data_IF_748411053050
#
_entry.id   IF_748411053050
#
_cell.length_a   1.000
_cell.length_b   1.000
_cell.length_c   1.000
_cell.angle_alpha   90.00
_cell.angle_beta   90.00
_cell.angle_gamma   90.00
#
_symmetry.space_group_name_H-M   'P 1'
#
loop_
_entity.id
_entity.type
_entity.pdbx_description
1 polymer ?
#
# COMPACT_ATOMS: atom_id res chain seq x y z
N UNK A 1 13.40 -10.35 -42.57
CA UNK A 1 13.38 -10.18 -40.97
C UNK A 1 13.73 -9.24 -40.18
N UNK A 2 14.36 -8.38 -41.06
CA UNK A 2 14.66 -6.92 -39.88
C UNK A 2 13.04 -6.35 -39.18
N UNK A 3 12.01 -6.44 -40.36
CA UNK A 3 10.56 -5.79 -40.02
C UNK A 3 9.89 -6.47 -38.23
N UNK A 4 10.27 -8.18 -37.70
CA UNK A 4 9.86 -8.93 -37.20
C UNK A 4 10.97 -8.62 -36.19
N UNK A 5 12.29 -8.20 -36.14
CA UNK A 5 12.89 -8.04 -35.07
C UNK A 5 12.45 -6.87 -34.10
N UNK A 6 12.20 -5.87 -35.26
CA UNK A 6 11.56 -4.39 -35.08
C UNK A 6 10.44 -4.64 -34.04
N UNK A 7 9.18 -5.54 -34.05
CA UNK A 7 8.05 -5.54 -34.06
C UNK A 7 8.29 -6.19 -32.74
N UNK A 8 9.32 -7.34 -32.41
CA UNK A 8 9.38 -7.70 -31.68
C UNK A 8 10.24 -7.32 -30.07
N UNK A 9 10.99 -6.12 -30.41
CA UNK A 9 11.55 -4.78 -29.84
C UNK A 9 11.07 -4.06 -28.93
N UNK A 10 9.80 -3.59 -29.80
CA UNK A 10 8.65 -2.33 -29.53
C UNK A 10 7.69 -3.17 -28.75
N UNK A 11 7.10 -4.67 -28.70
CA UNK A 11 6.55 -5.54 -27.65
C UNK A 11 7.07 -5.45 -26.19
N UNK A 12 8.82 -5.71 -26.76
CA UNK A 12 9.28 -5.90 -24.99
C UNK A 12 9.30 -4.55 -24.29
N UNK A 13 9.50 -3.52 -25.16
CA UNK A 13 9.76 -2.20 -24.36
C UNK A 13 7.74 -1.65 -24.41
N UNK A 14 7.23 -2.29 -24.83
CA UNK A 14 5.60 -1.85 -24.45
C UNK A 14 5.54 -2.76 -22.98
N UNK A 15 5.94 -4.17 -23.20
CA UNK A 15 5.37 -5.14 -21.66
C UNK A 15 6.15 -4.41 -20.73
N UNK A 16 7.45 -3.74 -20.91
CA UNK A 16 8.22 -3.08 -19.47
C UNK A 16 7.73 -1.68 -18.66
N UNK A 17 6.41 -1.04 -19.85
CA UNK A 17 6.23 0.09 -19.90
C UNK A 17 4.92 0.22 -19.23
N UNK A 18 4.13 -1.08 -18.53
CA UNK A 18 2.91 -1.43 -18.35
C UNK A 18 2.79 -1.63 -16.47
N UNK A 19 3.94 -1.56 -15.67
CA UNK A 19 3.80 -2.47 -14.45
C UNK A 19 4.82 -1.80 -13.59
N UNK A 20 4.69 -0.18 -13.82
CA UNK A 20 4.93 0.74 -12.14
C UNK A 20 4.39 0.48 -10.95
N UNK A 21 4.63 -0.70 -10.66
CA UNK A 21 4.06 -0.74 -8.99
C UNK A 21 4.53 0.78 -7.91
N UNK A 22 3.13 1.47 -8.08
CA UNK A 22 3.85 2.23 -6.45
C UNK A 22 4.00 1.83 -5.32
N UNK A 23 4.59 2.29 -4.67
CA UNK A 23 5.17 2.00 -2.87
C UNK A 23 4.33 2.78 -1.86
N UNK A 24 3.96 2.90 -1.01
CA UNK A 24 4.19 3.96 0.35
C UNK A 24 4.97 3.84 1.11
N UNK A 25 5.06 5.00 2.21
CA UNK A 25 5.90 5.15 3.51
C UNK A 25 5.20 4.05 4.30
N UNK A 26 4.86 2.99 4.10
CA UNK A 26 4.09 2.34 5.62
C UNK A 26 4.70 1.07 5.03
N UNK A 27 5.10 0.38 5.80
CA UNK A 27 5.21 -1.36 6.21
C UNK A 27 4.37 -1.87 7.30
N UNK A 28 3.91 -2.98 6.38
CA UNK A 28 3.59 -4.38 7.32
C UNK A 28 4.83 -4.86 8.18
N UNK A 29 4.70 -5.35 9.69
CA UNK A 29 5.58 -5.96 10.54
C UNK A 29 4.83 -7.25 10.86
N UNK A 30 5.73 -8.49 11.09
CA UNK A 30 5.54 -9.46 12.03
C UNK A 30 6.12 -9.04 13.72
N UNK A 31 5.79 -8.65 14.63
CA UNK A 31 6.89 -8.86 15.86
C UNK A 31 6.30 -9.63 16.86
N UNK A 32 7.49 -10.25 17.28
CA UNK A 32 6.91 -11.59 17.99
C UNK A 32 6.94 -11.52 19.64
N UNK A 33 6.50 -10.08 19.94
CA UNK A 33 6.71 -10.37 21.29
C UNK A 33 4.85 -9.13 21.65
N UNK A 34 4.04 -9.55 23.18
CA UNK A 34 3.30 -8.70 23.28
C UNK A 34 3.04 -6.82 23.12
N UNK A 35 4.30 -6.96 23.85
CA UNK A 35 4.60 -5.59 24.51
C UNK A 35 5.29 -4.24 23.47
N UNK A 36 3.78 -3.68 22.64
CA UNK A 36 3.59 -2.28 22.45
C UNK A 36 4.35 -1.35 22.49
N UNK A 37 5.09 -1.67 24.03
CA UNK A 37 5.94 0.21 24.19
C UNK A 37 6.99 -0.04 23.44
N UNK A 38 7.31 -1.35 23.99
CA UNK A 38 8.47 -2.15 23.05
C UNK A 38 8.91 -1.75 21.71
N UNK A 39 8.22 -1.86 21.21
CA UNK A 39 7.76 -2.19 19.60
C UNK A 39 8.19 -0.58 19.50
N UNK A 40 7.10 0.22 19.97
CA UNK A 40 7.36 1.59 19.53
C UNK A 40 8.59 2.39 19.79
N UNK A 41 9.07 2.13 21.16
CA UNK A 41 10.86 2.06 21.48
C UNK A 41 11.82 2.19 20.20
N UNK A 42 11.40 0.71 19.55
CA UNK A 42 12.02 0.12 18.67
C UNK A 42 12.21 0.77 17.25
N UNK A 43 11.02 0.79 16.97
CA UNK A 43 10.72 1.35 15.72
C UNK A 43 11.03 2.81 15.82
N UNK A 44 10.95 4.04 16.60
CA UNK A 44 11.42 5.00 17.34
C UNK A 44 12.98 5.37 16.83
N UNK A 45 13.47 4.82 17.43
CA UNK A 45 14.70 4.81 16.91
C UNK A 45 15.57 4.28 15.58
N UNK A 46 14.53 3.74 14.84
CA UNK A 46 14.71 2.86 13.80
C UNK A 46 13.97 4.27 12.69
N UNK A 47 13.86 5.23 13.00
CA UNK A 47 12.57 6.46 12.29
C UNK A 47 11.26 5.84 11.95
N UNK A 48 10.71 5.32 12.04
CA UNK A 48 9.50 4.91 12.14
C UNK A 48 8.76 5.12 13.07
N UNK A 49 7.45 5.44 12.70
CA UNK A 49 6.04 5.65 13.53
C UNK A 49 5.18 4.38 13.29
N UNK A 50 5.08 4.17 14.76
CA UNK A 50 3.63 2.94 14.88
C UNK A 50 2.40 3.37 14.41
N UNK A 51 1.50 3.14 13.36
CA UNK A 51 0.20 3.30 13.13
C UNK A 51 -1.05 2.55 13.94
N UNK A 52 -0.99 1.24 13.43
CA UNK A 52 -2.35 0.46 14.02
C UNK A 52 -1.86 -1.00 14.19
N UNK A 53 -2.06 -2.41 14.17
CA UNK A 53 -2.55 -3.11 14.64
C UNK A 53 -3.61 -3.69 13.50
N UNK A 54 -3.18 -4.99 12.69
CA UNK A 54 -3.86 -5.11 12.08
C UNK A 54 -4.35 -7.17 12.39
N UNK A 55 -5.69 -6.61 12.74
CA UNK A 55 -6.56 -7.53 13.37
C UNK A 55 -6.17 -7.93 14.79
N UNK A 56 -6.12 -9.43 15.14
CA UNK A 56 -5.80 -9.84 16.33
C UNK A 56 -4.45 -10.68 16.15
N UNK A 57 -3.63 -10.04 15.22
CA UNK A 57 -2.55 -10.73 15.04
C UNK A 57 -1.37 -9.75 15.13
N UNK A 58 -0.01 -10.50 15.68
CA UNK A 58 1.07 -9.95 15.72
C UNK A 58 1.69 -9.03 14.53
N UNK A 59 0.33 -8.70 13.83
CA UNK A 59 1.16 -7.85 12.55
C UNK A 59 0.45 -6.18 13.10
N UNK A 60 1.63 -5.55 12.58
CA UNK A 60 1.50 -4.06 12.43
C UNK A 60 1.62 -2.82 11.42
N UNK A 61 1.06 -2.25 11.42
CA UNK A 61 1.60 -1.09 10.20
C UNK A 61 2.18 0.04 11.12
N UNK A 62 3.02 0.50 10.11
CA UNK A 62 4.15 1.38 10.46
C UNK A 62 4.78 2.34 9.24
N UNK A 63 4.87 3.36 9.94
CA UNK A 63 4.92 4.72 8.62
C UNK A 63 6.76 4.73 8.99
N UNK A 64 7.43 4.87 8.01
CA UNK A 64 8.57 5.90 8.24
C UNK A 64 8.42 7.24 7.46
N UNK A 65 8.89 8.13 8.63
CA UNK A 65 8.04 9.65 8.52
C UNK A 65 9.69 9.83 7.22
N UNK A 66 10.90 9.89 7.13
CA UNK A 66 11.72 10.46 6.30
C UNK A 66 12.16 10.12 5.29
N UNK A 67 10.93 9.62 4.37
CA UNK A 67 10.72 9.45 2.94
C UNK A 67 9.42 10.03 2.75
N UNK A 68 9.23 9.84 1.10
CA UNK A 68 8.13 10.08 0.42
C UNK A 68 7.10 9.47 0.89
N UNK A 69 6.42 9.84 0.98
CA UNK A 69 4.82 9.07 0.96
C UNK A 69 4.65 8.01 -0.24
N UNK A 70 5.06 8.37 -1.20
CA UNK A 70 4.86 7.21 -2.47
C UNK A 70 6.13 7.11 -3.08
N UNK A 71 6.39 6.12 -3.76
CA UNK A 71 7.74 6.25 -4.01
C UNK A 71 7.25 4.55 -5.52
N UNK A 72 8.03 4.37 -6.76
CA UNK A 72 8.05 4.24 -8.05
C UNK A 72 8.91 2.57 -7.79
N UNK A 73 9.95 2.61 -6.75
CA UNK A 73 10.32 1.26 -5.85
C UNK A 73 10.05 0.98 -5.07
N UNK A 74 10.10 -0.61 -4.47
CA UNK A 74 10.75 -1.20 -3.19
C UNK A 74 12.03 -0.69 -2.75
N UNK A 75 11.66 0.30 -1.50
CA UNK A 75 12.94 0.39 -0.70
C UNK A 75 13.36 -0.77 0.26
N UNK A 76 14.05 -1.58 -0.16
CA UNK A 76 14.79 -2.48 0.37
C UNK A 76 15.39 -2.91 1.49
N UNK A 77 16.42 -1.14 1.21
CA UNK A 77 17.18 -0.53 2.94
C UNK A 77 16.65 -0.71 3.90
N UNK A 78 15.65 0.07 3.90
CA UNK A 78 14.57 0.69 4.68
C UNK A 78 13.56 -0.50 4.77
N UNK A 79 13.83 -1.72 4.29
CA UNK A 79 12.88 -3.06 5.02
C UNK A 79 14.23 -3.94 5.57
N UNK A 80 15.35 -3.91 5.25
CA UNK A 80 16.57 -4.15 6.12
C UNK A 80 16.92 -4.14 7.39
N UNK A 81 16.55 -2.28 7.17
CA UNK A 81 16.97 -2.17 8.60
C UNK A 81 15.72 -2.32 9.72
N UNK A 82 14.86 -2.19 9.30
CA UNK A 82 13.52 -2.84 10.49
C UNK A 82 14.01 -4.24 10.56
N UNK A 83 13.99 -5.28 9.77
CA UNK A 83 14.54 -6.59 9.95
C UNK A 83 16.16 -6.72 10.74
N UNK A 84 16.36 -5.93 11.02
CA UNK A 84 17.96 -5.87 12.01
C UNK A 84 17.73 -6.17 13.44
N UNK A 85 16.53 -5.81 13.99
CA UNK A 85 15.71 -6.06 15.37
C UNK A 85 15.31 -7.49 15.17
N UNK A 86 16.43 -8.34 15.94
CA UNK A 86 15.78 -9.92 15.89
C UNK A 86 14.34 -10.38 16.33
N UNK A 87 13.54 -9.45 17.09
CA UNK A 87 12.22 -9.07 17.10
C UNK A 87 11.14 -9.20 16.25
N UNK A 88 11.52 -8.78 15.21
CA UNK A 88 10.63 -8.24 13.56
C UNK A 88 11.11 -9.67 13.01
N UNK A 89 10.52 -10.26 12.77
CA UNK A 89 10.14 -11.84 12.27
C UNK A 89 10.03 -11.34 10.44
N UNK A 90 9.66 -10.69 10.60
CA UNK A 90 8.80 -9.99 8.55
C UNK A 90 8.79 -8.96 8.35
N UNK A 91 8.59 -8.34 7.57
CA UNK A 91 8.76 -6.72 7.10
C UNK A 91 8.36 -6.30 5.55
N UNK A 92 7.17 -5.57 5.30
CA UNK A 92 7.20 -5.89 3.57
C UNK A 92 6.42 -4.45 3.64
N UNK A 93 7.00 -3.52 2.76
CA UNK A 93 6.29 -2.22 2.14
C UNK A 93 4.79 -2.21 1.41
N UNK A 94 4.19 -1.64 2.16
CA UNK A 94 2.96 -1.31 1.51
C UNK A 94 3.05 -0.82 0.00
N UNK A 95 2.39 -2.10 -0.95
CA UNK A 95 1.98 -1.26 -2.41
C UNK A 95 0.92 -0.54 -2.25
N UNK A 96 0.78 1.11 -3.11
CA UNK A 96 -0.41 1.83 -3.26
C UNK A 96 -1.43 1.06 -4.27
N UNK A 97 -2.23 1.15 -3.99
CA UNK A 97 -3.30 0.49 -4.61
C UNK A 97 -4.43 1.72 -4.91
N UNK A 98 -3.84 1.89 -6.80
CA UNK A 98 -5.23 2.93 -6.83
C UNK A 98 -6.51 2.70 -6.52
N UNK A 99 -7.05 3.10 -5.58
CA UNK A 99 -8.71 2.87 -5.61
C UNK A 99 -8.98 4.13 -6.54
N UNK A 100 -9.99 3.97 -7.36
CA UNK A 100 -11.04 4.15 -8.07
C UNK A 100 -12.19 4.57 -7.43
N UNK A 101 -12.83 5.91 -6.66
CA UNK A 101 -14.67 5.89 -6.08
C UNK A 101 -15.03 6.09 -7.10
N UNK A 102 -15.80 5.06 -7.84
CA UNK A 102 -17.08 5.91 -8.63
C UNK A 102 -18.09 6.64 -8.01
N UNK A 103 -17.49 7.37 -8.69
CA UNK A 103 -18.25 8.65 -8.29
C UNK A 103 -19.82 8.93 -9.27
N UNK A 104 -20.25 7.94 -10.01
CA UNK A 104 -21.10 8.27 -10.82
C UNK A 104 -22.73 7.18 -10.05
N UNK A 105 -23.71 8.36 -10.46
CA UNK A 105 -24.97 7.28 -10.27
C UNK A 105 -24.84 5.64 -11.32
N UNK A 106 -24.84 5.01 -10.28
CA UNK A 106 -25.16 3.69 -11.19
C UNK A 106 -26.01 3.86 -12.70
N UNK A 107 -25.79 3.32 -13.47
CA UNK A 107 -26.60 3.23 -14.85
C UNK A 107 -27.81 2.27 -14.62
N UNK A 108 -28.34 2.02 -13.79
CA UNK A 108 -29.04 1.29 -13.08
C UNK A 108 -30.60 1.88 -13.11
N UNK A 109 -31.25 1.91 -14.56
CA UNK A 109 -32.93 2.14 -14.60
C UNK A 109 -33.59 1.92 -13.07
N UNK A 110 -33.44 1.23 -12.17
CA UNK A 110 -34.52 1.01 -11.10
C UNK A 110 -33.82 1.61 -9.80
N UNK A 111 -32.30 2.47 -10.25
CA UNK A 111 -31.67 3.58 -9.38
C UNK A 111 -32.68 4.14 -8.34
N UNK A 112 -33.58 5.01 -8.95
CA UNK A 112 -34.78 5.74 -8.32
C UNK A 112 -35.21 5.24 -7.52
N UNK A 113 -35.51 3.78 -7.38
CA UNK A 113 -36.38 2.54 -6.45
C UNK A 113 -35.55 2.10 -5.50
N UNK A 114 -34.32 2.83 -5.44
CA UNK A 114 -33.35 2.29 -4.57
C UNK A 114 -32.91 3.06 -3.33
N UNK A 115 -34.31 3.45 -2.71
CA UNK A 115 -34.18 4.67 -1.67
C UNK A 115 -33.00 4.00 -0.45
N UNK A 116 -32.52 3.28 -0.78
CA UNK A 116 -31.77 3.07 0.84
C UNK A 116 -30.28 3.40 0.31
N UNK A 117 -29.75 3.12 -0.87
CA UNK A 117 -28.56 3.63 -1.77
C UNK A 117 -28.41 5.28 -1.60
N UNK A 118 -29.73 5.75 -1.71
CA UNK A 118 -29.49 7.88 -1.92
C UNK A 118 -29.10 7.76 -0.62
N UNK A 119 -29.21 7.38 0.40
CA UNK A 119 -28.92 8.38 1.55
C UNK A 119 -27.74 8.46 2.51
N UNK A 120 -26.87 7.20 2.17
CA UNK A 120 -25.41 6.96 1.50
C UNK A 120 -25.20 8.02 1.01
N UNK A 121 -25.48 8.93 -0.13
CA UNK A 121 -24.56 9.49 -1.16
C UNK A 121 -25.05 10.99 -0.76
N UNK A 122 -26.37 11.02 0.16
CA UNK A 122 -26.22 12.49 0.49
C UNK A 122 -25.99 13.03 1.72
N UNK A 123 -25.36 12.65 2.49
CA UNK A 123 -24.16 12.62 3.63
C UNK A 123 -22.65 12.80 3.32
N UNK A 124 -22.35 12.84 2.04
CA UNK A 124 -20.89 12.99 1.61
C UNK A 124 -20.96 14.01 0.71
N UNK A 125 -21.90 14.92 -0.08
CA UNK A 125 -21.85 16.26 -0.45
C UNK A 125 -22.14 17.40 0.27
N UNK A 126 -22.15 17.36 2.09
CA UNK A 126 -22.22 18.60 2.74
C UNK A 126 -20.90 18.71 3.40
#
# INVERSE_FOLDING_TARGET
MILKVISSLIFIHLFIANNSNLYSNTWAIQYNSANITDLKQILKNQGFRFLNQVGSSNVYVVKNENILDIENNRLHEITNSLLKNNKIKWAEQQSVFHRFRRYDIPNDPYFKDMWYLVGILSLKLS
#
